data_IF_599812417453
#
_entry.id   IF_599812417453
#
_cell.length_a   1.000
_cell.length_b   1.000
_cell.length_c   1.000
_cell.angle_alpha   90.00
_cell.angle_beta   90.00
_cell.angle_gamma   90.00
#
_symmetry.space_group_name_H-M   'P 1'
#
loop_
_entity.id
_entity.type
_entity.pdbx_description
1 polymer ?
#
# COMPACT_ATOMS: atom_id res chain seq x y z
N UNK A 1 33.88 -27.74 -2.11
CA UNK A 1 32.90 -26.98 -2.07
C UNK A 1 33.35 -25.50 -1.44
N UNK A 2 33.56 -24.56 -2.01
CA UNK A 2 34.39 -23.65 -0.82
C UNK A 2 32.94 -23.18 0.08
N UNK A 3 32.87 -22.58 1.02
CA UNK A 3 32.03 -21.74 2.05
C UNK A 3 31.68 -20.30 1.84
N UNK A 4 31.62 -20.46 0.64
CA UNK A 4 31.42 -19.16 -0.21
C UNK A 4 30.42 -19.08 -1.15
N UNK A 5 29.21 -19.28 -0.96
CA UNK A 5 28.15 -19.48 -1.63
C UNK A 5 26.74 -19.31 -0.80
N UNK A 6 27.01 -19.01 0.45
CA UNK A 6 25.95 -18.57 1.09
C UNK A 6 26.59 -17.02 1.89
N UNK A 7 27.24 -16.20 1.03
CA UNK A 7 26.96 -14.69 1.65
C UNK A 7 25.67 -14.81 1.66
N UNK A 8 24.79 -15.18 2.58
CA UNK A 8 23.87 -14.57 2.79
C UNK A 8 23.30 -12.95 2.46
N UNK A 9 22.84 -12.56 1.64
CA UNK A 9 22.54 -11.60 1.33
C UNK A 9 21.59 -10.29 2.23
N UNK A 10 22.77 -10.27 3.31
CA UNK A 10 22.38 -9.80 4.39
C UNK A 10 21.66 -7.92 4.14
N UNK A 11 20.08 -8.17 4.48
CA UNK A 11 19.54 -6.75 4.44
C UNK A 11 20.00 -5.74 5.14
N UNK A 12 21.03 -4.98 4.71
CA UNK A 12 22.13 -4.10 4.71
C UNK A 12 20.75 -2.68 5.07
N UNK A 13 20.06 -2.68 6.03
CA UNK A 13 19.54 -1.11 5.90
C UNK A 13 20.22 0.08 6.44
N UNK A 14 21.41 0.44 6.70
CA UNK A 14 22.14 1.33 6.58
C UNK A 14 22.30 1.63 5.18
N UNK A 15 22.01 1.05 4.04
CA UNK A 15 22.23 1.56 2.67
C UNK A 15 21.08 1.67 2.14
N UNK A 16 19.96 1.40 2.61
CA UNK A 16 18.60 1.47 2.55
C UNK A 16 18.60 3.06 1.20
N UNK A 17 18.05 3.14 0.05
CA UNK A 17 17.51 4.41 -0.25
C UNK A 17 16.59 5.02 0.91
N UNK A 18 16.07 6.17 0.39
CA UNK A 18 15.31 6.75 0.61
C UNK A 18 13.37 6.08 0.54
N UNK A 19 13.56 6.03 -0.97
CA UNK A 19 12.55 4.89 -1.10
C UNK A 19 11.73 3.81 -0.55
N UNK A 20 12.90 3.00 0.09
CA UNK A 20 13.39 1.83 0.39
C UNK A 20 12.33 1.73 1.92
N UNK A 21 13.42 3.62 2.60
CA UNK A 21 12.47 3.33 3.64
C UNK A 21 10.95 3.76 3.65
N UNK A 22 11.32 4.84 2.99
CA UNK A 22 10.02 5.19 2.69
C UNK A 22 8.38 4.40 2.40
N UNK A 23 8.87 2.85 1.80
CA UNK A 23 7.88 2.14 1.49
C UNK A 23 7.97 1.25 2.59
N UNK A 24 9.05 1.03 3.02
CA UNK A 24 8.54 0.43 4.88
C UNK A 24 7.76 0.76 5.81
N UNK A 25 8.09 2.35 5.74
CA UNK A 25 7.19 2.80 7.14
C UNK A 25 5.77 3.08 6.40
N UNK A 26 5.52 3.30 5.07
CA UNK A 26 4.14 3.28 3.83
C UNK A 26 3.50 1.70 4.67
N UNK A 27 4.19 1.06 4.20
CA UNK A 27 3.50 -0.62 4.71
C UNK A 27 3.26 -0.90 5.96
N UNK A 28 4.26 -0.68 6.74
CA UNK A 28 3.66 -0.93 8.17
C UNK A 28 2.58 0.25 8.83
N UNK A 29 2.57 1.13 8.40
CA UNK A 29 1.27 2.05 9.02
C UNK A 29 0.25 1.40 8.50
N UNK A 30 0.12 1.43 6.83
CA UNK A 30 -1.03 0.70 6.40
C UNK A 30 -1.53 -0.90 6.92
N UNK A 31 -0.51 -1.56 7.49
CA UNK A 31 -0.90 -2.90 8.05
C UNK A 31 -1.37 -2.54 9.21
N UNK A 32 -1.14 -1.84 9.98
CA UNK A 32 -1.12 -1.36 11.38
C UNK A 32 -2.74 -0.91 11.47
N UNK A 33 -2.91 0.08 10.23
CA UNK A 33 -4.04 0.81 9.89
C UNK A 33 -5.19 -0.68 9.62
N UNK A 34 -5.19 -1.31 8.72
CA UNK A 34 -5.60 -2.57 8.29
C UNK A 34 -6.34 -3.48 9.59
N UNK A 35 -5.08 -3.82 10.30
CA UNK A 35 -5.35 -4.54 11.88
C UNK A 35 -6.40 -4.00 12.49
N UNK A 36 -6.51 -2.77 12.87
CA UNK A 36 -7.21 -2.01 13.35
C UNK A 36 -8.51 -2.22 12.54
N UNK A 37 -8.69 -1.44 11.87
CA UNK A 37 -9.53 -1.72 10.94
C UNK A 37 -10.29 -3.01 10.95
N UNK A 38 -9.91 -3.95 11.31
CA UNK A 38 -10.30 -5.82 11.33
C UNK A 38 -10.54 -6.09 12.79
N UNK A 39 -9.89 -5.09 13.67
CA UNK A 39 -10.64 -5.44 14.91
C UNK A 39 -11.82 -4.53 15.28
N UNK A 40 -11.84 -3.03 15.16
CA UNK A 40 -13.16 -2.65 15.44
C UNK A 40 -14.47 -3.44 14.52
N UNK A 41 -13.97 -3.32 13.25
CA UNK A 41 -15.29 -4.27 12.58
C UNK A 41 -14.62 -5.29 11.67
N UNK A 42 -14.95 -6.57 12.10
CA UNK A 42 -14.82 -7.82 11.71
C UNK A 42 -15.29 -8.82 10.63
N UNK A 43 -16.66 -7.73 10.47
CA UNK A 43 -17.92 -8.76 9.65
C UNK A 43 -17.36 -8.99 7.79
N UNK A 44 -17.55 -9.78 7.47
CA UNK A 44 -17.12 -10.20 5.70
C UNK A 44 -18.91 -9.84 4.94
N UNK A 45 -19.43 -8.81 5.54
CA UNK A 45 -20.58 -8.61 4.56
C UNK A 45 -20.05 -7.92 3.52
N UNK A 46 -20.85 -7.61 2.21
CA UNK A 46 -21.65 -7.42 0.78
C UNK A 46 -22.77 -6.71 0.90
N UNK A 47 -22.94 -5.74 0.02
CA UNK A 47 -23.91 -5.26 -0.56
C UNK A 47 -24.00 -3.65 0.13
N UNK A 48 -25.28 -3.00 -0.27
CA UNK A 48 -25.17 -1.32 0.38
C UNK A 48 -25.83 -1.05 1.54
N UNK A 49 -25.89 -2.26 2.04
CA UNK A 49 -26.20 -2.26 3.76
C UNK A 49 -25.19 -2.86 4.61
N UNK A 50 -24.03 -3.18 4.05
CA UNK A 50 -22.98 -4.27 4.54
C UNK A 50 -22.50 -2.85 5.88
N UNK A 51 -22.16 -3.56 6.73
CA UNK A 51 -21.52 -2.82 8.07
C UNK A 51 -19.83 -2.17 7.65
N UNK A 52 -20.03 -0.87 8.04
CA UNK A 52 -17.97 -0.43 7.88
C UNK A 52 -18.19 0.58 8.67
N UNK A 53 -16.91 0.48 9.33
CA UNK A 53 -16.49 1.26 10.63
C UNK A 53 -15.42 2.60 9.84
N UNK A 54 -15.59 3.74 10.19
CA UNK A 54 -14.53 4.58 10.08
C UNK A 54 -13.42 4.16 10.83
N UNK A 55 -12.47 4.18 10.21
CA UNK A 55 -10.61 4.39 11.29
C UNK A 55 -9.81 5.76 10.29
N UNK A 56 -9.70 6.61 11.14
CA UNK A 56 -8.84 7.69 10.62
C UNK A 56 -9.45 8.00 9.19
N UNK A 57 -10.82 7.96 9.18
CA UNK A 57 -11.14 8.17 7.44
C UNK A 57 -11.11 7.35 6.52
N UNK A 58 -10.35 6.23 6.80
CA UNK A 58 -11.13 5.22 5.89
C UNK A 58 -12.25 4.28 6.21
N UNK A 59 -13.05 3.45 5.68
CA UNK A 59 -14.09 2.44 5.92
C UNK A 59 -13.64 1.61 6.11
N UNK A 60 -13.62 0.67 7.23
CA UNK A 60 -13.54 -0.80 7.41
C UNK A 60 -14.81 -1.55 7.30
N UNK A 61 -14.48 -2.65 6.80
CA UNK A 61 -14.75 -4.33 7.35
C UNK A 61 -13.88 -5.37 7.05
N UNK A 62 -14.14 -6.72 7.71
CA UNK A 62 -13.39 -7.64 7.16
C UNK A 62 -12.38 -7.35 5.70
N UNK A 63 -13.71 -6.85 4.88
CA UNK A 63 -13.07 -7.21 3.18
C UNK A 63 -12.16 -6.44 2.84
N UNK A 64 -12.00 -5.30 3.09
CA UNK A 64 -11.05 -4.04 3.52
C UNK A 64 -9.95 -3.95 3.93
N UNK A 65 -9.85 -4.90 5.27
CA UNK A 65 -8.50 -5.04 6.14
C UNK A 65 -8.14 -5.97 5.59
N UNK A 66 -8.88 -7.16 5.03
CA UNK A 66 -8.16 -7.98 4.11
C UNK A 66 -7.28 -7.52 3.15
N UNK A 67 -7.85 -6.86 1.81
CA UNK A 67 -7.19 -6.07 1.11
C UNK A 67 -6.28 -5.14 1.30
N UNK A 68 -6.16 -4.19 2.51
CA UNK A 68 -5.31 -3.50 3.32
C UNK A 68 -4.10 -4.15 3.27
N UNK A 69 -4.28 -5.40 3.95
CA UNK A 69 -3.19 -6.43 4.47
C UNK A 69 -2.62 -6.90 2.92
N UNK A 70 -3.26 -7.53 1.87
CA UNK A 70 -2.57 -7.81 0.82
C UNK A 70 -2.05 -6.37 -0.06
N UNK A 71 -2.28 -5.23 -0.06
CA UNK A 71 -1.66 -4.74 -0.85
C UNK A 71 -0.68 -3.91 -0.33
N UNK A 72 -0.53 -3.84 1.15
CA UNK A 72 0.88 -3.41 2.42
C UNK A 72 1.61 -4.19 3.05
N UNK A 73 1.18 -5.66 3.16
CA UNK A 73 2.22 -6.54 3.47
C UNK A 73 3.70 -6.81 2.48
N UNK A 74 2.81 -6.82 1.01
CA UNK A 74 4.31 -6.98 0.26
C UNK A 74 4.88 -5.97 0.19
N UNK A 75 4.75 -4.39 0.76
CA UNK A 75 5.56 -3.53 0.79
C UNK A 75 6.83 -3.59 1.57
N UNK A 76 6.96 -4.70 2.35
CA UNK A 76 7.84 -4.87 3.38
C UNK A 76 9.04 -5.67 2.20
N UNK A 77 8.24 -6.74 1.31
CA UNK A 77 9.49 -6.94 0.99
C UNK A 77 9.70 -6.41 -0.03
N UNK A 78 9.05 -5.36 -1.15
CA UNK A 78 9.32 -4.90 -1.96
C UNK A 78 10.34 -3.62 -1.45
N UNK A 79 10.63 -2.87 -0.23
CA UNK A 79 11.57 -2.51 0.43
C UNK A 79 12.67 -3.07 0.58
N UNK A 80 12.89 -3.73 0.29
CA UNK A 80 14.61 -4.92 0.46
C UNK A 80 15.18 -4.69 -0.65
N UNK A 81 14.30 -4.10 -2.07
CA UNK A 81 15.31 -3.53 -3.20
C UNK A 81 14.71 -2.77 -3.88
N UNK A 82 15.34 -1.32 -4.14
CA UNK A 82 14.80 -0.01 -4.22
C UNK A 82 14.52 -0.17 -5.62
N UNK A 83 14.54 -0.80 -7.02
CA UNK A 83 13.78 -1.02 -8.34
C UNK A 83 12.39 -1.84 -7.28
N UNK A 84 12.23 -2.87 -6.98
CA UNK A 84 10.92 -3.68 -6.33
C UNK A 84 10.08 -2.38 -5.34
N UNK A 85 10.41 -1.88 -4.75
CA UNK A 85 10.04 -0.69 -4.14
C UNK A 85 9.05 0.11 -4.74
N UNK A 86 10.15 0.75 -6.17
CA UNK A 86 9.63 1.73 -7.75
C UNK A 86 8.23 0.82 -7.68
N UNK A 87 8.45 -0.09 -8.34
CA UNK A 87 7.86 -1.24 -8.57
C UNK A 87 6.30 -1.28 -8.55
N UNK A 88 6.68 -1.59 -6.75
CA UNK A 88 5.21 -1.75 -5.73
C UNK A 88 4.84 -0.52 -5.45
N UNK A 89 5.06 1.03 -5.84
CA UNK A 89 4.71 2.29 -5.43
C UNK A 89 4.04 2.76 -7.04
N UNK A 90 4.30 2.13 -8.10
CA UNK A 90 3.27 2.48 -9.38
C UNK A 90 2.27 1.55 -9.30
N UNK A 91 2.45 -0.11 -9.00
CA UNK A 91 1.24 -1.13 -8.97
C UNK A 91 -0.23 -0.74 -7.70
N UNK A 92 0.51 -0.08 -6.40
CA UNK A 92 -0.31 0.33 -5.60
C UNK A 92 -0.53 1.32 -5.93
N UNK A 93 -0.01 2.44 -6.81
CA UNK A 93 -0.94 3.52 -6.54
C UNK A 93 -1.84 3.43 -7.89
N UNK A 94 -1.53 2.85 -8.80
CA UNK A 94 -2.53 2.42 -9.97
C UNK A 94 -3.66 2.09 -9.46
N UNK A 95 -3.82 0.44 -9.03
CA UNK A 95 -4.72 -0.46 -8.99
C UNK A 95 -5.31 0.56 -7.19
N UNK A 96 -4.31 0.26 -6.06
CA UNK A 96 -5.04 0.59 -4.95
C UNK A 96 -5.76 1.71 -4.61
N UNK A 97 -4.89 2.92 -5.58
CA UNK A 97 -4.95 4.70 -4.85
C UNK A 97 -5.88 4.79 -6.05
N UNK A 98 -5.55 4.70 -7.22
CA UNK A 98 -6.48 5.32 -8.31
C UNK A 98 -7.64 4.84 -8.88
N UNK A 99 -7.78 3.50 -9.40
CA UNK A 99 -8.87 2.49 -9.99
C UNK A 99 -9.63 2.35 -8.49
N UNK A 100 -9.27 2.11 -7.51
CA UNK A 100 -9.88 1.89 -5.91
C UNK A 100 -10.82 3.30 -6.31
N UNK A 101 -9.88 4.34 -5.36
CA UNK A 101 -10.44 5.81 -5.31
C UNK A 101 -11.41 6.15 -6.19
N UNK A 102 -11.25 6.20 -7.29
CA UNK A 102 -12.13 6.48 -8.70
C UNK A 102 -13.59 5.69 -8.57
N UNK A 103 -13.82 4.51 -8.55
CA UNK A 103 -14.71 3.36 -7.91
C UNK A 103 -15.28 3.85 -7.00
N UNK A 104 -14.77 3.90 -5.92
CA UNK A 104 -15.05 4.20 -4.82
C UNK A 104 -16.29 5.93 -4.43
N UNK A 105 -15.82 6.33 -5.51
CA UNK A 105 -16.97 7.54 -5.90
C UNK A 105 -17.87 7.25 -6.80
N UNK A 106 -18.16 6.28 -7.25
CA UNK A 106 -19.63 5.81 -7.97
C UNK A 106 -20.52 4.84 -7.29
N UNK A 107 -19.65 4.15 -6.41
CA UNK A 107 -20.29 2.87 -5.51
C UNK A 107 -20.50 2.96 -4.44
N UNK A 108 -21.51 2.44 -4.41
CA UNK A 108 -22.51 2.06 -2.82
C UNK A 108 -22.41 0.37 -2.10
N UNK A 109 -22.03 0.01 -2.98
CA UNK A 109 -21.83 -1.32 -3.08
C UNK A 109 -20.49 -1.82 -2.29
N UNK A 110 -20.23 -2.71 -1.18
CA UNK A 110 -18.97 -2.99 -0.44
C UNK A 110 -19.48 -4.85 -1.25
N UNK A 111 -17.99 -5.17 -2.20
CA UNK A 111 -17.92 -5.99 -2.55
C UNK A 111 -16.38 -6.41 -2.30
N UNK A 112 -16.28 -8.22 -2.23
CA UNK A 112 -14.71 -8.61 -1.79
C UNK A 112 -13.76 -7.70 -2.35
N UNK A 113 -12.85 -7.14 -1.47
CA UNK A 113 -11.66 -6.09 -1.47
C UNK A 113 -12.10 -4.89 -2.37
N UNK A 114 -13.58 -4.30 -2.52
CA UNK A 114 -14.24 -3.22 -2.51
C UNK A 114 -14.93 -2.22 -1.20
N UNK A 115 -15.08 -0.95 -1.67
CA UNK A 115 -15.07 -0.04 -0.39
C UNK A 115 -16.82 0.13 -0.42
N UNK A 116 -17.40 0.67 0.85
CA UNK A 116 -18.99 1.29 0.97
C UNK A 116 -18.85 2.78 -0.22
N UNK A 117 -19.63 3.42 -0.42
CA UNK A 117 -20.06 4.40 -0.71
C UNK A 117 -19.65 5.32 0.29
N UNK A 118 -18.39 6.18 0.32
CA UNK A 118 -18.09 7.43 1.23
C UNK A 118 -16.88 7.91 0.75
N UNK A 119 -17.31 9.05 0.06
CA UNK A 119 -16.32 10.19 -0.40
C UNK A 119 -14.59 10.01 0.28
N UNK A 120 -14.81 10.03 1.51
CA UNK A 120 -13.49 10.36 2.72
C UNK A 120 -12.45 8.90 2.06
N UNK A 121 -13.29 7.76 2.23
CA UNK A 121 -12.29 6.35 1.90
C UNK A 121 -11.81 6.93 0.38
N UNK A 122 -12.44 7.18 -0.77
CA UNK A 122 -11.87 7.42 -2.01
C UNK A 122 -10.77 8.60 -1.99
N UNK A 123 -11.22 9.59 -1.05
CA UNK A 123 -10.27 10.70 -1.16
C UNK A 123 -8.60 10.11 -0.42
N UNK A 124 -8.88 8.93 0.70
CA UNK A 124 -7.66 8.91 1.18
C UNK A 124 -7.04 7.44 0.13
N UNK A 125 -7.78 6.80 -0.82
CA UNK A 125 -6.93 6.22 -1.47
C UNK A 125 -6.23 6.77 -2.81
N UNK A 126 -7.14 7.95 -3.35
CA UNK A 126 -6.71 8.85 -4.25
C UNK A 126 -5.52 9.42 -3.34
N UNK A 127 -5.59 10.07 -2.62
CA UNK A 127 -4.11 10.59 -1.66
C UNK A 127 -3.00 9.67 -1.28
N UNK A 128 -3.37 8.44 -0.88
CA UNK A 128 -2.39 7.30 -0.85
C UNK A 128 -1.54 7.18 -2.31
N UNK A 129 -2.35 6.86 -3.47
CA UNK A 129 -1.56 6.70 -4.98
C UNK A 129 -0.81 7.92 -5.55
N UNK A 130 -1.27 9.20 -4.77
CA UNK A 130 -0.31 10.88 -5.00
C UNK A 130 0.99 10.16 -3.86
N UNK A 131 0.43 9.70 -2.91
CA UNK A 131 1.96 10.02 -2.07
C UNK A 131 2.83 8.96 -2.49
N UNK A 132 2.05 7.65 -3.20
CA UNK A 132 3.31 6.23 -3.58
C UNK A 132 4.20 6.95 -4.82
N UNK A 133 3.18 7.75 -6.01
CA UNK A 133 4.20 8.56 -7.04
C UNK A 133 5.24 9.17 -6.25
N UNK A 134 5.09 10.26 -5.76
CA UNK A 134 5.39 11.73 -5.24
C UNK A 134 7.01 10.77 -4.28
N UNK A 135 6.99 9.96 -3.54
CA UNK A 135 7.88 8.91 -3.54
C UNK A 135 8.57 8.29 -4.40
N UNK A 136 8.49 7.95 -5.47
CA UNK A 136 9.01 7.59 -7.38
C UNK A 136 9.85 8.89 -7.24
N UNK A 137 8.67 10.00 -7.70
CA UNK A 137 9.40 11.05 -7.84
C UNK A 137 10.43 11.98 -6.94
N UNK A 138 10.84 11.50 -5.74
CA UNK A 138 11.62 12.38 -4.95
C UNK A 138 12.80 11.78 -4.93
N UNK A 139 12.54 10.28 -5.18
CA UNK A 139 13.66 9.20 -5.29
C UNK A 139 14.23 9.58 -6.86
N UNK A 140 13.60 10.08 -8.04
CA UNK A 140 14.34 9.77 -9.53
C UNK A 140 14.99 11.17 -9.77
N UNK A 141 14.78 12.07 -8.47
CA UNK A 141 15.35 13.57 -8.37
C UNK A 141 16.61 13.55 -7.26
N UNK A 142 16.73 12.65 -6.53
CA UNK A 142 17.79 12.49 -5.53
C UNK A 142 18.85 11.03 -6.43
N UNK A 143 18.43 10.62 -7.47
CA UNK A 143 19.09 9.67 -8.56
C UNK A 143 19.52 10.43 -9.63
N UNK A 144 19.22 11.76 -9.96
CA UNK A 144 18.87 11.89 -11.21
C UNK A 144 18.43 11.34 -12.45
N UNK A 145 17.22 10.70 -12.02
CA UNK A 145 16.27 10.40 -13.04
C UNK A 145 16.11 9.03 -12.88
N UNK A 146 14.72 8.70 -13.71
CA UNK A 146 13.30 7.78 -13.55
C UNK A 146 14.44 6.14 -13.73
N UNK A 147 15.22 5.91 -14.90
CA UNK A 147 16.14 4.88 -15.09
C UNK A 147 16.56 4.47 -14.07
N UNK A 148 17.26 4.67 -12.91
CA UNK A 148 18.14 4.88 -11.99
C UNK A 148 17.51 3.94 -10.59
N UNK A 149 15.85 4.32 -10.43
CA UNK A 149 15.54 3.91 -9.43
C UNK A 149 14.65 2.81 -9.82
N UNK A 150 14.19 2.29 -11.34
CA UNK A 150 13.70 1.28 -11.95
C UNK A 150 14.73 -0.07 -12.01
N UNK A 151 16.07 0.38 -11.89
CA UNK A 151 17.09 -0.44 -12.20
C UNK A 151 17.49 -1.10 -10.67
#
# INVERSE_FOLDING_TARGET
>A
MSAQTASERRIDLARWSFLQWAVAVVGIVHIVWAIVGFIVEPSFEVGQHAAATPVLGMDYNGWHAVGGLLLFVPALLAATRKSWAAWYCVIAAVGGGFVIGIWALFSEQVLIFSFPNHRTDAVIHIATGVLLLALIATQALRDGGLRRVFQ
#
